data_IF_634178481367
#
_entry.id   IF_634178481367
#
_cell.length_a   1.000
_cell.length_b   1.000
_cell.length_c   1.000
_cell.angle_alpha   90.00
_cell.angle_beta   90.00
_cell.angle_gamma   90.00
#
_symmetry.space_group_name_H-M   'P 1'
#
loop_
_entity.id
_entity.type
_entity.pdbx_description
1 polymer ?
#
# COMPACT_ATOMS: atom_id res chain seq x y z
N UNK A 1 -28.58 -7.07 11.71
CA UNK A 1 -27.88 -8.30 12.43
C UNK A 1 -28.21 -9.39 11.61
N UNK A 2 -29.73 -9.48 10.96
CA UNK A 2 -30.07 -10.63 10.61
C UNK A 2 -29.86 -11.16 9.28
N UNK A 3 -29.42 -10.08 8.55
CA UNK A 3 -28.42 -10.18 7.28
C UNK A 3 -26.74 -11.17 7.51
N UNK A 4 -26.17 -10.88 8.71
CA UNK A 4 -25.23 -11.15 8.94
C UNK A 4 -25.34 -12.59 9.58
N UNK A 5 -26.59 -12.66 10.52
CA UNK A 5 -26.74 -13.57 11.12
C UNK A 5 -27.11 -15.01 9.33
N UNK A 6 -27.59 -14.82 8.99
CA UNK A 6 -27.65 -15.44 7.35
C UNK A 6 -26.22 -15.44 6.72
N UNK A 7 -25.39 -14.63 6.49
CA UNK A 7 -24.46 -14.46 5.58
C UNK A 7 -23.72 -15.57 6.50
N UNK A 8 -22.99 -15.37 7.88
CA UNK A 8 -21.76 -15.64 8.69
C UNK A 8 -22.27 -16.77 9.39
N UNK A 9 -23.98 -17.39 9.23
CA UNK A 9 -24.32 -18.62 9.76
C UNK A 9 -23.62 -18.66 11.63
N UNK A 10 -23.65 -17.42 12.03
CA UNK A 10 -23.63 -17.25 13.65
C UNK A 10 -24.97 -17.35 14.30
N UNK A 11 -24.64 -17.15 15.15
CA UNK A 11 -26.19 -17.17 16.23
C UNK A 11 -26.05 -15.74 16.85
N UNK A 12 -27.66 -14.88 16.42
CA UNK A 12 -27.67 -13.48 16.98
C UNK A 12 -27.06 -12.89 18.01
N UNK A 13 -26.56 -13.32 19.17
CA UNK A 13 -26.07 -13.20 20.19
C UNK A 13 -24.58 -12.37 19.98
N UNK A 14 -24.06 -13.40 18.93
CA UNK A 14 -22.52 -13.67 18.90
C UNK A 14 -22.33 -12.17 17.46
N UNK A 15 -23.50 -11.86 16.84
CA UNK A 15 -23.57 -11.38 15.81
C UNK A 15 -23.14 -9.52 16.42
N UNK A 16 -24.56 -9.94 17.74
CA UNK A 16 -24.92 -8.41 18.27
C UNK A 16 -23.52 -7.70 19.38
N UNK A 17 -22.58 -8.86 19.67
CA UNK A 17 -21.28 -9.08 20.78
C UNK A 17 -20.11 -8.43 19.85
N UNK A 18 -20.09 -9.10 18.98
CA UNK A 18 -19.18 -8.45 17.77
C UNK A 18 -19.13 -6.80 17.09
N UNK A 19 -20.59 -6.24 16.94
CA UNK A 19 -20.82 -5.50 16.62
C UNK A 19 -20.92 -4.39 17.76
N UNK A 20 -21.19 -4.89 18.79
CA UNK A 20 -20.85 -3.92 20.26
C UNK A 20 -19.34 -3.57 19.99
N UNK A 21 -18.37 -4.63 19.89
CA UNK A 21 -16.94 -4.40 20.57
C UNK A 21 -16.27 -3.62 18.74
N UNK A 22 -16.73 -3.91 17.92
CA UNK A 22 -16.49 -2.43 16.65
C UNK A 22 -17.19 -1.29 17.12
N UNK A 23 -18.35 -1.42 17.57
CA UNK A 23 -18.54 0.13 18.24
C UNK A 23 -17.70 0.73 18.97
N UNK A 24 -17.51 0.08 20.23
CA UNK A 24 -16.50 0.40 21.08
C UNK A 24 -15.43 0.86 20.78
N UNK A 25 -15.02 0.31 19.85
CA UNK A 25 -13.73 0.44 19.14
C UNK A 25 -13.63 1.45 18.34
N UNK A 26 -14.60 2.36 17.92
CA UNK A 26 -15.26 3.56 17.19
C UNK A 26 -14.86 3.26 15.94
N UNK A 27 -15.22 1.77 15.22
CA UNK A 27 -15.21 1.31 14.34
C UNK A 27 -16.55 1.18 13.28
N UNK A 28 -17.71 1.40 13.73
CA UNK A 28 -18.92 1.13 13.49
C UNK A 28 -19.72 2.13 14.42
N UNK A 29 -21.11 2.54 14.15
CA UNK A 29 -22.16 2.68 14.96
C UNK A 29 -23.32 2.31 14.68
N UNK A 30 -23.69 2.17 15.93
CA UNK A 30 -25.00 0.96 15.89
C UNK A 30 -26.21 1.91 15.57
N UNK A 31 -27.15 1.40 15.24
CA UNK A 31 -28.57 1.38 14.82
C UNK A 31 -29.46 0.50 14.99
N UNK A 32 -30.80 1.07 15.42
CA UNK A 32 -32.05 -0.17 15.31
C UNK A 32 -31.86 -1.10 14.23
N UNK A 33 -31.48 -2.76 14.50
CA UNK A 33 -31.15 -3.72 13.67
C UNK A 33 -29.88 -4.00 13.33
N UNK A 34 -28.69 -3.12 13.29
CA UNK A 34 -28.01 -3.29 13.11
C UNK A 34 -26.55 -2.20 13.25
N UNK A 35 -25.50 -1.84 12.53
CA UNK A 35 -24.77 -1.30 12.28
C UNK A 35 -24.02 -0.83 11.29
N UNK A 36 -23.36 0.36 11.23
CA UNK A 36 -22.57 0.69 9.90
C UNK A 36 -21.06 1.44 9.89
N UNK A 37 -20.45 1.09 9.43
CA UNK A 37 -19.46 1.47 9.56
C UNK A 37 -18.77 3.16 9.75
N UNK A 38 -18.19 3.72 9.99
CA UNK A 38 -17.74 5.05 9.64
C UNK A 38 -17.55 5.24 8.48
N UNK A 39 -17.47 6.22 7.90
CA UNK A 39 -16.53 6.34 6.53
C UNK A 39 -14.91 6.79 6.44
N UNK A 40 -14.54 6.91 7.76
CA UNK A 40 -12.95 6.87 8.03
C UNK A 40 -12.77 5.39 7.47
N UNK A 41 -13.50 4.34 8.50
CA UNK A 41 -13.35 3.15 8.67
C UNK A 41 -13.71 2.22 7.15
N UNK A 42 -14.68 3.00 6.44
CA UNK A 42 -14.58 2.59 4.77
C UNK A 42 -13.76 2.71 4.01
N UNK A 43 -13.00 3.72 4.33
CA UNK A 43 -11.09 3.90 3.51
C UNK A 43 -10.08 2.58 3.88
N UNK A 44 -10.23 2.49 5.38
CA UNK A 44 -9.68 1.34 6.12
C UNK A 44 -9.74 -0.06 5.20
N UNK A 45 -11.17 -0.01 5.01
CA UNK A 45 -11.91 -1.24 4.91
C UNK A 45 -11.38 -1.42 3.22
N UNK A 46 -11.76 -0.68 2.29
CA UNK A 46 -11.55 -0.49 1.17
C UNK A 46 -9.61 -0.95 0.80
N UNK A 47 -8.76 -0.72 1.95
CA UNK A 47 -7.62 -0.77 1.69
C UNK A 47 -7.43 -2.34 2.25
N UNK A 48 -8.09 -2.60 3.26
CA UNK A 48 -8.15 -4.21 3.36
C UNK A 48 -8.95 -5.15 2.62
N UNK A 49 -9.73 -4.54 1.88
CA UNK A 49 -10.71 -5.05 0.61
C UNK A 49 -9.69 -5.50 -0.65
N UNK A 50 -9.06 -4.46 -0.88
CA UNK A 50 -7.99 -4.40 -1.61
C UNK A 50 -6.42 -5.34 -1.14
N UNK A 51 -5.82 -5.54 -0.74
CA UNK A 51 -5.92 -6.10 0.50
C UNK A 51 -5.80 -7.75 -0.26
N UNK A 52 -7.27 -7.82 0.36
CA UNK A 52 -7.64 -9.62 -0.05
C UNK A 52 -7.51 -9.52 -1.56
N UNK A 53 -8.46 -8.92 -2.43
CA UNK A 53 -8.62 -8.81 -3.92
C UNK A 53 -6.82 -9.79 -4.54
N UNK A 54 -7.63 -10.41 -5.23
CA UNK A 54 -6.40 -10.78 -5.81
C UNK A 54 -4.82 -11.51 -4.77
N UNK A 55 -5.10 -12.16 -3.79
CA UNK A 55 -4.68 -11.95 -2.71
C UNK A 55 -3.18 -13.06 -3.26
N UNK A 56 -3.30 -14.00 -3.89
CA UNK A 56 -2.71 -14.52 -4.87
C UNK A 56 -1.96 -14.21 -5.03
N UNK A 57 -2.31 -13.19 -6.08
CA UNK A 57 -0.90 -12.44 -7.28
C UNK A 57 -0.41 -11.20 -6.55
N UNK A 58 -1.05 -10.89 -5.94
CA UNK A 58 -0.21 -10.19 -4.64
C UNK A 58 0.99 -10.62 -4.29
N UNK A 59 0.63 -11.56 -3.44
CA UNK A 59 1.53 -12.64 -2.71
C UNK A 59 2.93 -13.04 -3.55
N UNK A 60 2.52 -13.59 -4.49
CA UNK A 60 3.88 -13.99 -6.01
C UNK A 60 4.63 -12.35 -6.81
N UNK A 61 3.61 -11.57 -6.50
CA UNK A 61 4.50 -9.84 -6.89
C UNK A 61 5.49 -9.93 -5.99
N UNK A 62 4.90 -9.72 -4.50
CA UNK A 62 5.59 -9.77 -3.48
C UNK A 62 6.66 -10.27 -3.32
N UNK A 63 6.86 -12.00 -3.40
CA UNK A 63 7.54 -12.85 -3.43
C UNK A 63 9.08 -12.39 -4.21
N UNK A 64 8.73 -12.06 -5.51
CA UNK A 64 9.46 -12.18 -6.70
C UNK A 64 10.36 -10.79 -6.51
N UNK A 65 9.51 -9.63 -6.03
CA UNK A 65 10.18 -8.22 -5.54
C UNK A 65 11.14 -8.53 -5.01
N UNK A 66 10.44 -9.39 -3.28
CA UNK A 66 11.73 -9.54 -2.31
C UNK A 66 12.56 -10.57 -2.47
N UNK A 67 12.88 -10.98 -3.80
CA UNK A 67 13.90 -11.72 -4.30
C UNK A 67 15.06 -10.98 -4.99
N UNK A 68 14.78 -9.75 -4.98
CA UNK A 68 15.81 -8.63 -5.59
C UNK A 68 16.75 -8.23 -4.39
N UNK A 69 15.78 -7.70 -3.37
CA UNK A 69 16.35 -7.47 -2.04
C UNK A 69 17.61 -7.75 -1.27
N UNK A 70 18.41 -7.59 -0.94
CA UNK A 70 19.79 -7.88 -0.57
C UNK A 70 20.30 -7.01 0.84
N UNK A 71 21.34 -8.02 1.41
CA UNK A 71 20.86 -7.58 2.99
C UNK A 71 22.16 -6.08 2.55
N UNK A 72 22.13 -4.76 3.64
CA UNK A 72 22.38 -3.89 3.53
C UNK A 72 21.75 -2.57 2.33
N UNK A 73 20.82 -3.08 1.52
CA UNK A 73 20.50 -2.33 0.49
C UNK A 73 19.60 -1.18 1.00
N UNK A 74 19.61 0.22 0.55
CA UNK A 74 18.57 0.83 0.37
C UNK A 74 17.67 0.67 -0.64
N UNK A 75 16.02 0.79 0.24
CA UNK A 75 14.94 0.18 -0.86
C UNK A 75 13.82 1.02 -0.38
N UNK A 76 13.79 1.71 -1.04
CA UNK A 76 12.14 2.66 -1.11
C UNK A 76 10.68 1.74 -1.50
N UNK A 77 9.91 1.72 -0.85
CA UNK A 77 8.58 1.27 -1.14
C UNK A 77 7.77 2.33 -0.63
N UNK A 78 6.74 2.27 -2.07
CA UNK A 78 5.86 3.19 -1.95
C UNK A 78 4.44 2.73 -1.03
N UNK A 79 3.21 3.50 -1.33
CA UNK A 79 2.06 2.61 -0.96
C UNK A 79 1.25 1.86 -1.81
N UNK A 80 0.17 0.89 -1.40
CA UNK A 80 -0.45 -0.08 -1.99
C UNK A 80 -0.13 -0.65 -1.46
N UNK A 81 -1.49 -1.89 -1.81
CA UNK A 81 -1.82 -3.19 -1.19
C UNK A 81 -0.89 -4.47 -1.56
N UNK A 82 0.03 -3.90 -2.85
CA UNK A 82 1.10 -5.02 -2.97
C UNK A 82 2.14 -4.45 -2.22
N UNK A 83 2.57 -3.42 -2.58
CA UNK A 83 3.66 -2.90 -1.16
C UNK A 83 4.15 -3.39 -0.12
N UNK A 84 2.74 -3.14 0.44
CA UNK A 84 2.28 -3.64 1.71
C UNK A 84 3.08 -5.31 2.21
N UNK A 85 2.62 -6.26 1.13
CA UNK A 85 2.66 -7.39 0.96
C UNK A 85 4.33 -7.73 0.93
N UNK A 86 5.25 -6.57 0.33
CA UNK A 86 6.69 -6.78 0.45
C UNK A 86 6.77 -6.68 1.38
N UNK A 87 6.45 -5.11 2.31
CA UNK A 87 6.89 -4.98 3.58
C UNK A 87 7.33 -6.18 4.60
N UNK A 88 5.64 -6.67 4.51
CA UNK A 88 5.87 -8.25 5.58
C UNK A 88 6.93 -8.89 4.76
N UNK A 89 6.98 -9.17 3.81
CA UNK A 89 7.86 -9.95 3.69
C UNK A 89 9.77 -9.94 3.93
N UNK A 90 10.16 -8.34 4.68
CA UNK A 90 10.87 -7.46 4.46
C UNK A 90 11.26 -7.89 5.75
N UNK A 91 10.21 -8.12 6.68
CA UNK A 91 10.08 -7.62 8.22
C UNK A 91 11.67 -8.68 9.03
N UNK A 92 12.41 -7.81 9.37
CA UNK A 92 13.38 -8.54 10.17
C UNK A 92 14.82 -8.68 9.32
N UNK A 93 14.71 -7.91 7.79
CA UNK A 93 16.26 -8.12 7.12
C UNK A 93 16.87 -7.35 7.49
N UNK A 94 17.78 -6.93 7.04
CA UNK A 94 18.91 -6.17 7.57
C UNK A 94 19.05 -5.02 6.34
N UNK A 95 17.81 -4.16 6.29
CA UNK A 95 18.20 -3.07 5.13
C UNK A 95 17.58 -1.70 5.72
N UNK A 96 17.66 -1.02 4.82
CA UNK A 96 17.18 0.39 5.11
C UNK A 96 15.98 0.70 4.21
N UNK A 97 14.89 0.94 5.12
CA UNK A 97 13.62 1.17 4.36
C UNK A 97 12.94 2.72 3.77
N UNK A 98 13.11 3.07 2.62
CA UNK A 98 12.41 4.82 2.74
C UNK A 98 11.10 4.68 2.03
N UNK A 99 10.24 5.01 3.09
CA UNK A 99 8.62 5.15 2.60
C UNK A 99 7.78 6.67 3.06
N UNK A 100 7.17 6.56 1.84
CA UNK A 100 6.41 7.87 2.40
C UNK A 100 5.17 7.03 2.77
N UNK A 101 4.74 5.71 2.87
CA UNK A 101 3.51 4.79 3.36
C UNK A 101 3.49 4.41 4.74
N UNK A 102 2.36 5.24 5.33
CA UNK A 102 2.11 4.65 6.72
C UNK A 102 1.89 3.59 6.58
N UNK A 103 1.30 2.59 6.09
CA UNK A 103 1.01 1.65 5.58
C UNK A 103 2.30 0.38 6.03
N UNK A 104 2.91 0.88 5.32
CA UNK A 104 4.36 -0.01 4.98
C UNK A 104 5.52 0.30 6.02
N UNK A 105 5.21 1.56 6.79
CA UNK A 105 5.62 1.90 8.23
C UNK A 105 5.08 0.97 9.39
N UNK A 106 4.41 0.70 9.40
CA UNK A 106 3.22 0.31 10.28
C UNK A 106 3.58 -1.38 10.36
N UNK A 107 3.33 -1.70 8.85
CA UNK A 107 4.60 -3.29 8.44
C UNK A 107 5.59 -3.38 9.64
N UNK A 108 6.40 -2.72 9.56
CA UNK A 108 8.27 -2.89 10.05
C UNK A 108 8.39 -2.26 11.32
N UNK A 109 7.24 -1.40 11.83
CA UNK A 109 7.96 -0.77 13.21
C UNK A 109 8.71 -1.45 13.87
N UNK A 110 8.23 -2.79 14.27
CA UNK A 110 8.79 -3.71 16.04
C UNK A 110 9.59 -4.70 15.07
N UNK A 111 10.73 -4.31 13.41
CA UNK A 111 11.71 -4.70 13.47
C UNK A 111 12.95 -4.29 13.45
N UNK A 112 13.66 -4.17 14.38
CA UNK A 112 14.53 -2.93 14.42
C UNK A 112 15.92 -3.61 13.38
N UNK A 113 15.65 -4.91 13.21
CA UNK A 113 17.31 -4.95 12.08
C UNK A 113 16.58 -3.99 10.88
N UNK A 114 15.56 -4.04 10.52
CA UNK A 114 14.41 -3.48 9.55
C UNK A 114 14.23 -1.89 9.73
N UNK A 115 15.62 -1.38 9.92
CA UNK A 115 15.45 0.47 9.43
C UNK A 115 14.39 0.53 8.77
N UNK A 116 13.13 2.02 9.05
CA UNK A 116 12.27 2.67 8.74
C UNK A 116 12.79 4.28 8.41
N UNK A 117 12.87 4.63 7.36
CA UNK A 117 12.92 5.96 7.28
C UNK A 117 11.35 6.68 6.74
N UNK A 118 10.84 7.08 7.34
CA UNK A 118 9.48 8.04 7.04
C UNK A 118 9.41 9.00 6.49
N UNK A 119 9.04 9.92 5.28
CA UNK A 119 9.45 10.62 4.42
C UNK A 119 8.64 12.23 5.07
N UNK A 120 7.74 11.78 5.68
CA UNK A 120 7.30 13.06 6.25
C UNK A 120 6.09 13.61 5.00
N UNK A 121 5.01 14.81 5.41
CA UNK A 121 4.48 15.45 4.67
C UNK A 121 2.89 14.98 5.36
N UNK A 122 2.04 15.29 4.27
CA UNK A 122 0.55 15.64 4.36
C UNK A 122 0.09 14.53 4.12
N UNK A 123 -0.61 14.21 4.84
CA UNK A 123 -1.34 12.30 4.82
C UNK A 123 -2.64 12.27 3.91
N UNK A 124 -2.58 11.87 2.83
CA UNK A 124 -3.09 11.30 2.25
C UNK A 124 -4.16 10.06 2.20
N UNK A 125 -5.80 10.71 3.16
CA UNK A 125 -6.18 9.73 3.82
C UNK A 125 -6.45 8.58 3.20
N UNK A 126 -6.76 8.03 1.77
CA UNK A 126 -7.18 7.52 1.27
C UNK A 126 -6.13 6.09 0.40
N UNK A 127 -4.85 6.90 -0.08
CA UNK A 127 -3.93 6.00 0.27
C UNK A 127 -2.96 5.56 1.60
N UNK A 128 -3.13 6.09 2.36
CA UNK A 128 -2.05 6.11 3.88
C UNK A 128 -0.83 6.82 3.43
N UNK A 129 -0.31 7.37 2.11
CA UNK A 129 0.72 7.82 1.55
C UNK A 129 1.09 9.39 2.24
N UNK A 130 2.17 9.68 2.20
CA UNK A 130 2.61 11.06 2.90
C UNK A 130 2.94 12.11 1.50
N UNK A 131 2.54 13.14 1.32
CA UNK A 131 2.57 13.68 0.29
C UNK A 131 2.89 15.57 0.41
N UNK A 132 3.01 16.10 -0.84
CA UNK A 132 3.21 17.47 -0.53
C UNK A 132 4.32 17.97 -0.80
N UNK A 133 4.94 19.03 -0.03
CA UNK A 133 6.26 19.87 -0.57
C UNK A 133 7.31 18.76 0.57
N UNK A 134 6.96 18.73 1.67
CA UNK A 134 7.69 18.13 2.78
C UNK A 134 8.12 16.88 2.68
N UNK A 135 7.02 16.30 1.96
CA UNK A 135 7.66 14.40 1.54
C UNK A 135 8.38 14.87 -0.21
N UNK A 136 8.40 15.63 -1.11
CA UNK A 136 8.69 16.08 -2.31
C UNK A 136 10.66 16.34 -1.61
N UNK A 137 10.35 17.09 -0.96
CA UNK A 137 11.96 17.85 0.05
C UNK A 137 12.91 16.33 0.45
N UNK A 138 12.23 15.87 1.13
CA UNK A 138 12.73 14.41 2.13
C UNK A 138 13.27 13.37 0.60
N UNK A 139 12.21 13.37 -0.29
CA UNK A 139 12.33 12.48 -1.02
C UNK A 139 13.88 12.81 -1.82
N UNK A 140 13.76 14.09 -2.37
CA UNK A 140 15.24 14.44 -2.91
C UNK A 140 16.47 14.39 -2.37
N UNK A 141 16.91 14.04 -1.06
CA UNK A 141 17.77 13.81 -0.60
C UNK A 141 18.00 11.98 -0.31
N UNK A 142 17.17 11.63 -0.29
CA UNK A 142 17.76 10.23 -0.44
C UNK A 142 18.70 9.47 -1.35
N UNK A 143 18.95 8.46 -1.40
CA UNK A 143 19.43 7.49 -2.20
C UNK A 143 19.42 6.12 -2.10
N UNK A 144 18.52 5.27 -3.15
CA UNK A 144 18.07 4.26 -3.64
C UNK A 144 18.78 2.97 -3.82
N UNK A 145 18.71 2.34 -3.58
CA UNK A 145 19.58 0.57 -4.69
C UNK A 145 18.49 0.41 -5.30
N UNK A 146 17.31 0.11 -4.71
CA UNK A 146 16.15 -0.17 -5.31
C UNK A 146 14.34 0.52 -4.82
N UNK A 147 13.98 0.84 -5.77
CA UNK A 147 12.83 1.46 -5.48
C UNK A 147 11.66 0.82 -5.92
N UNK A 148 10.05 -0.01 -5.12
CA UNK A 148 9.27 -0.08 -5.43
C UNK A 148 7.93 0.52 -5.23
N UNK A 149 7.30 0.53 -6.24
CA UNK A 149 6.20 0.88 -6.56
C UNK A 149 4.99 0.77 -7.14
N UNK A 150 3.74 0.74 -6.24
CA UNK A 150 2.34 0.30 -6.52
C UNK A 150 2.05 1.18 -7.92
N UNK A 151 1.16 0.22 -8.75
CA UNK A 151 0.43 1.28 -9.95
C UNK A 151 -1.14 1.21 -9.98
N UNK A 152 -2.18 2.05 -9.85
CA UNK A 152 -3.60 2.06 -9.58
C UNK A 152 -3.93 1.87 -11.32
N UNK A 153 -3.52 2.11 -12.02
CA UNK A 153 -3.58 1.78 -14.02
C UNK A 153 -2.50 1.51 -14.84
N UNK A 154 -2.31 0.91 -15.88
CA UNK A 154 -1.21 0.67 -16.66
C UNK A 154 -1.92 0.82 -18.12
N UNK A 155 -1.62 1.25 -19.10
CA UNK A 155 -1.52 1.19 -20.68
C UNK A 155 -0.14 1.55 -21.65
N UNK A 156 -0.59 1.90 -22.60
CA UNK A 156 0.74 2.05 -23.52
C UNK A 156 1.33 3.42 -23.65
N UNK A 157 0.87 4.08 -22.64
CA UNK A 157 1.80 5.39 -21.95
C UNK A 157 2.37 5.11 -20.67
N UNK A 158 2.38 4.15 -20.02
CA UNK A 158 2.90 4.04 -18.97
C UNK A 158 2.30 3.53 -17.92
N UNK A 159 2.61 4.23 -16.70
CA UNK A 159 2.21 3.88 -15.35
C UNK A 159 1.83 4.94 -14.52
N UNK A 160 0.54 4.69 -13.94
CA UNK A 160 -0.47 6.03 -13.26
C UNK A 160 -0.72 5.43 -11.76
N UNK A 161 -0.74 6.64 -10.82
CA UNK A 161 -1.11 6.63 -9.62
C UNK A 161 -2.76 7.24 -9.63
N UNK A 162 -2.81 7.18 -8.53
CA UNK A 162 -4.23 7.58 -8.22
C UNK A 162 -4.56 9.32 -8.63
N UNK A 163 -3.62 9.72 -7.99
CA UNK A 163 -3.40 11.17 -8.18
C UNK A 163 -2.05 11.49 -8.20
N UNK A 164 -2.18 13.36 -8.62
CA UNK A 164 -0.82 13.73 -8.87
C UNK A 164 0.22 13.94 -7.70
N UNK A 165 0.12 14.08 -6.25
CA UNK A 165 0.28 14.27 -4.76
C UNK A 165 1.73 13.12 -5.18
N UNK A 166 0.75 11.67 -4.95
CA UNK A 166 1.39 10.46 -5.16
C UNK A 166 2.15 10.60 -6.05
N UNK A 167 2.08 10.70 -7.12
CA UNK A 167 2.67 10.14 -8.44
C UNK A 167 4.36 11.34 -8.43
N UNK A 168 4.32 12.39 -8.13
CA UNK A 168 4.74 13.61 -7.76
C UNK A 168 6.02 13.19 -6.65
N UNK A 169 5.47 12.01 -5.65
CA UNK A 169 6.88 12.18 -4.74
C UNK A 169 7.16 10.33 -5.40
N UNK A 170 6.31 9.92 -5.96
CA UNK A 170 7.02 8.30 -6.60
C UNK A 170 8.04 8.67 -7.78
N UNK A 171 8.00 9.96 -8.61
CA UNK A 171 8.71 10.45 -9.26
C UNK A 171 10.12 11.11 -8.61
N UNK A 172 9.71 11.62 -7.59
CA UNK A 172 10.83 12.16 -6.98
C UNK A 172 12.02 11.26 -6.26
N UNK A 173 11.25 9.96 -5.63
CA UNK A 173 12.18 9.14 -5.49
C UNK A 173 12.72 8.07 -6.66
N UNK A 174 12.08 8.33 -7.45
CA UNK A 174 12.16 7.14 -8.60
C UNK A 174 14.02 8.01 -9.22
N UNK A 175 13.90 9.28 -9.10
CA UNK A 175 15.57 10.20 -9.73
C UNK A 175 16.39 9.91 -8.82
N UNK A 176 16.52 9.06 -7.60
CA UNK A 176 17.26 9.01 -6.94
C UNK A 176 17.00 7.12 -6.74
N UNK A 177 16.95 6.59 -7.47
CA UNK A 177 17.19 5.15 -7.30
C UNK A 177 18.45 4.74 -8.54
N UNK A 178 18.75 3.51 -7.99
CA UNK A 178 19.16 2.33 -9.36
C UNK A 178 18.56 2.23 -10.19
N UNK A 179 17.80 1.55 -9.41
CA UNK A 179 16.74 0.50 -10.30
C UNK A 179 14.96 0.99 -9.53
N UNK A 180 14.37 0.75 -10.51
CA UNK A 180 12.97 0.84 -10.24
C UNK A 180 12.09 -0.02 -10.60
N UNK A 181 10.94 -0.95 -9.69
CA UNK A 181 10.11 -1.29 -10.19
C UNK A 181 8.90 -1.48 -10.06
N UNK A 182 7.71 -1.60 -10.93
CA UNK A 182 6.44 -1.36 -10.47
C UNK A 182 6.05 -2.91 -9.88
N UNK A 183 5.20 -2.61 -9.12
CA UNK A 183 4.91 -3.69 -8.50
C UNK A 183 2.50 -3.70 -8.58
N UNK A 184 2.40 -4.85 -9.83
CA UNK A 184 1.08 -4.41 -10.24
C UNK A 184 0.43 -5.79 -10.72
N UNK A 185 -0.90 -6.32 -10.26
CA UNK A 185 -1.33 -7.61 -10.80
C UNK A 185 -1.57 -7.21 -12.25
N UNK A 186 -1.81 -7.81 -13.01
CA UNK A 186 -2.24 -7.71 -14.96
C UNK A 186 -3.65 -7.13 -14.67
N UNK A 187 -4.23 -7.33 -13.79
CA UNK A 187 -5.80 -6.35 -14.00
C UNK A 187 -5.76 -5.02 -13.75
N UNK A 188 -4.41 -4.52 -13.42
CA UNK A 188 -4.17 -3.20 -13.99
C UNK A 188 -4.01 -2.51 -15.40
N UNK A 189 -3.96 -3.52 -15.93
CA UNK A 189 -3.65 -3.22 -17.66
C UNK A 189 -5.00 -2.62 -18.10
N UNK A 190 -4.91 -1.60 -18.98
CA UNK A 190 -6.14 -0.83 -19.59
C UNK A 190 -6.76 0.06 -18.92
N UNK A 191 -6.00 0.19 -17.45
CA UNK A 191 -6.78 1.33 -16.90
C UNK A 191 -6.32 2.90 -17.17
N UNK A 192 -6.67 3.84 -16.93
CA UNK A 192 -5.66 5.02 -16.30
C UNK A 192 -5.92 5.66 -15.16
N UNK A 193 -5.31 6.38 -14.30
CA UNK A 193 -5.40 7.39 -13.84
C UNK A 193 -5.18 8.13 -13.70
N UNK A 194 -5.21 9.26 -12.54
CA UNK A 194 -4.87 10.94 -12.89
C UNK A 194 -3.18 10.94 -13.04
N UNK A 195 -2.23 10.69 -11.79
CA UNK A 195 -1.43 10.90 -11.71
C UNK A 195 -0.13 10.02 -12.50
N UNK A 196 0.25 10.94 -13.88
CA UNK A 196 1.45 9.82 -14.40
C UNK A 196 2.73 10.04 -13.82
N UNK A 197 3.21 8.55 -13.87
CA UNK A 197 4.20 8.09 -12.92
C UNK A 197 5.18 8.59 -13.70
N UNK A 198 5.28 7.12 -14.72
CA UNK A 198 6.55 6.77 -15.58
C UNK A 198 5.86 5.87 -17.14
N UNK A 199 6.93 6.46 -18.01
CA UNK A 199 6.51 5.86 -18.77
C UNK A 199 6.76 4.08 -18.79
N UNK A 200 6.50 3.40 -20.30
CA UNK A 200 6.97 1.71 -19.75
C UNK A 200 8.39 1.88 -19.61
N UNK A 201 9.38 2.70 -20.65
CA UNK A 201 10.71 2.15 -20.68
C UNK A 201 11.58 3.19 -19.59
N UNK A 202 10.72 3.85 -18.91
CA UNK A 202 11.45 4.35 -17.35
C UNK A 202 11.76 3.66 -16.46
N UNK A 203 11.02 2.77 -16.66
CA UNK A 203 11.57 2.10 -15.10
C UNK A 203 12.25 0.35 -15.31
N UNK A 204 13.04 -0.10 -14.37
CA UNK A 204 13.48 -1.21 -14.56
C UNK A 204 12.82 -2.35 -14.78
N UNK A 205 11.59 -2.48 -14.33
CA UNK A 205 10.40 -3.30 -14.54
C UNK A 205 9.31 -3.18 -14.13
N UNK A 206 8.49 -3.92 -14.93
CA UNK A 206 7.10 -4.19 -14.06
C UNK A 206 6.66 -5.86 -13.47
N UNK A 207 6.66 -6.01 -11.91
CA UNK A 207 6.71 -7.53 -11.46
C UNK A 207 5.25 -7.38 -11.70
N UNK A 208 4.60 -8.64 -12.70
CA UNK A 208 3.51 -9.30 -12.20
C UNK A 208 3.37 -10.02 -11.86
N UNK A 209 2.19 -10.94 -11.74
CA UNK A 209 1.98 -12.34 -11.08
C UNK A 209 2.55 -14.07 -11.68
N UNK A 210 2.53 -13.34 -13.26
CA UNK A 210 2.76 -14.76 -14.16
C UNK A 210 4.19 -14.83 -14.68
#
# INVERSE_FOLDING_TARGET
VAELVEALGLHPATVRRALARLANRGLAERGRGGARLFEAVRYVGDMRHNLGISLEAKRRIAKKAASLVEPGMRVGISGGSTCTHLARLLRGSPVEVVTNAVNVAVELYSYPKTRVHVLGGELNAYSYELVGPRALEAAAKVELDLLFVGATGINERGFFMRDQPEASVARALKERAKAVYVLADSSKWGXXAFGFFAALDEVSGWIRED
#
